data_IF_515817298641
#
_entry.id   IF_515817298641
#
_cell.length_a   1.000
_cell.length_b   1.000
_cell.length_c   1.000
_cell.angle_alpha   90.00
_cell.angle_beta   90.00
_cell.angle_gamma   90.00
#
_symmetry.space_group_name_H-M   'P 1'
#
loop_
_entity.id
_entity.type
_entity.pdbx_description
1 polymer ?
#
# COMPACT_ATOMS: atom_id res chain seq x y z
N UNK A 1 29.43 -8.45 -11.04
CA UNK A 1 28.70 -8.32 -12.31
C UNK A 1 30.04 -9.06 -13.29
N UNK A 2 29.58 -9.71 -14.14
CA UNK A 2 29.93 -10.55 -14.76
C UNK A 2 30.92 -12.20 -15.12
N UNK A 3 30.24 -12.90 -13.87
CA UNK A 3 30.52 -14.42 -13.58
C UNK A 3 29.60 -14.96 -14.96
N UNK A 4 28.61 -14.72 -15.48
CA UNK A 4 28.06 -14.86 -16.49
C UNK A 4 29.22 -15.15 -17.88
N UNK A 5 29.84 -13.95 -17.83
CA UNK A 5 30.46 -13.90 -19.24
C UNK A 5 31.69 -14.56 -19.06
N UNK A 6 32.16 -14.39 -18.17
CA UNK A 6 33.55 -15.90 -17.91
C UNK A 6 33.27 -17.09 -17.91
N UNK A 7 31.60 -17.67 -17.85
CA UNK A 7 31.06 -18.92 -17.84
C UNK A 7 30.87 -19.01 -19.43
N UNK A 8 30.60 -18.15 -20.10
CA UNK A 8 30.46 -18.64 -21.59
C UNK A 8 31.54 -18.53 -22.71
N UNK A 9 32.51 -18.64 -22.19
CA UNK A 9 33.65 -18.02 -22.73
C UNK A 9 34.95 -19.10 -22.73
N UNK A 10 34.64 -19.78 -21.44
CA UNK A 10 35.82 -21.18 -21.15
C UNK A 10 35.00 -22.11 -22.08
N UNK A 11 33.54 -22.62 -22.35
CA UNK A 11 33.00 -23.67 -22.15
C UNK A 11 32.57 -23.34 -23.64
N UNK A 12 33.30 -22.61 -24.74
CA UNK A 12 32.53 -22.29 -26.05
C UNK A 12 33.60 -23.77 -26.80
N UNK A 13 35.13 -24.12 -26.68
CA UNK A 13 35.82 -25.40 -27.02
C UNK A 13 35.49 -26.61 -26.60
N UNK A 14 35.00 -26.84 -25.15
CA UNK A 14 34.76 -28.34 -24.53
C UNK A 14 32.82 -28.89 -25.34
N UNK A 15 32.36 -28.25 -25.56
CA UNK A 15 31.18 -29.22 -26.36
C UNK A 15 30.68 -29.05 -27.14
N UNK A 16 30.83 -30.04 -28.19
CA UNK A 16 30.06 -30.38 -29.59
C UNK A 16 29.06 -29.16 -30.01
N UNK A 17 28.91 -28.59 -31.24
CA UNK A 17 28.02 -27.23 -31.59
C UNK A 17 26.88 -28.02 -31.53
N UNK A 18 26.32 -29.71 -32.12
CA UNK A 18 24.93 -30.38 -31.66
C UNK A 18 24.65 -29.70 -29.93
N UNK A 19 25.41 -30.39 -28.80
CA UNK A 19 25.01 -29.71 -27.88
C UNK A 19 24.56 -28.38 -27.15
N UNK A 20 25.40 -27.48 -27.77
CA UNK A 20 25.30 -26.59 -27.67
C UNK A 20 24.05 -25.54 -28.08
N UNK A 21 23.67 -25.99 -29.69
CA UNK A 21 22.13 -25.89 -30.13
C UNK A 21 21.17 -26.80 -29.42
N UNK A 22 21.78 -27.65 -28.99
CA UNK A 22 20.56 -28.60 -27.83
C UNK A 22 19.76 -27.64 -27.35
N UNK A 23 20.97 -26.86 -26.43
CA UNK A 23 21.28 -26.74 -25.02
C UNK A 23 20.23 -25.06 -25.56
N UNK A 24 20.76 -24.36 -26.18
CA UNK A 24 19.78 -23.19 -26.48
C UNK A 24 18.70 -23.39 -27.01
N UNK A 25 17.93 -24.40 -27.56
CA UNK A 25 16.32 -24.71 -28.01
C UNK A 25 15.90 -25.02 -26.39
N UNK A 26 16.49 -25.73 -26.06
CA UNK A 26 16.04 -26.73 -24.53
C UNK A 26 15.55 -25.02 -23.77
N UNK A 27 16.34 -24.08 -23.79
CA UNK A 27 16.37 -22.74 -23.10
C UNK A 27 15.31 -22.18 -23.83
N UNK A 28 15.04 -22.00 -24.57
CA UNK A 28 14.11 -21.16 -25.28
C UNK A 28 12.76 -21.58 -24.82
N UNK A 29 12.73 -23.11 -24.92
CA UNK A 29 11.44 -23.98 -24.83
C UNK A 29 10.87 -23.19 -23.75
N UNK A 30 11.45 -23.05 -22.76
CA UNK A 30 11.70 -23.27 -20.99
C UNK A 30 10.71 -21.86 -20.79
N UNK A 31 11.60 -20.90 -21.61
CA UNK A 31 11.04 -19.40 -21.58
C UNK A 31 9.97 -19.37 -22.37
N UNK A 32 9.81 -19.99 -23.45
CA UNK A 32 8.28 -19.57 -23.85
C UNK A 32 7.48 -20.57 -23.16
N UNK A 33 7.41 -21.55 -22.50
CA UNK A 33 6.58 -22.54 -21.46
C UNK A 33 6.23 -21.15 -20.55
N UNK A 34 7.39 -20.26 -19.44
CA UNK A 34 7.13 -20.09 -18.48
C UNK A 34 6.48 -18.16 -18.98
N UNK A 35 6.83 -18.16 -19.97
CA UNK A 35 6.04 -16.85 -21.00
C UNK A 35 4.38 -17.78 -20.83
N UNK A 36 4.63 -18.18 -21.20
CA UNK A 36 2.90 -18.78 -21.73
C UNK A 36 2.59 -19.02 -20.51
N UNK A 37 2.69 -19.82 -19.16
CA UNK A 37 2.20 -19.95 -18.04
C UNK A 37 1.54 -18.37 -17.12
N UNK A 38 2.86 -17.64 -17.58
CA UNK A 38 3.15 -16.17 -16.97
C UNK A 38 1.25 -15.24 -17.90
N UNK A 39 1.73 -15.24 -19.01
CA UNK A 39 0.39 -15.29 -19.85
C UNK A 39 -1.47 -15.85 -19.07
N UNK A 40 -1.15 -17.01 -18.97
CA UNK A 40 -2.24 -17.66 -18.07
C UNK A 40 -2.72 -17.29 -17.17
N UNK A 41 -1.84 -17.18 -16.08
CA UNK A 41 -1.64 -16.82 -14.86
C UNK A 41 -1.70 -15.41 -14.46
N UNK A 42 -1.60 -14.14 -15.10
CA UNK A 42 -1.66 -13.06 -15.18
C UNK A 42 -3.52 -12.68 -15.64
N UNK A 43 -3.59 -12.09 -14.26
CA UNK A 43 -5.47 -11.66 -14.25
C UNK A 43 -5.14 -11.29 -15.65
N UNK A 44 -6.20 -11.73 -16.84
CA UNK A 44 -6.40 -10.91 -17.48
C UNK A 44 -6.50 -9.42 -17.41
N UNK A 45 -6.35 -8.64 -17.23
CA UNK A 45 -6.50 -6.51 -17.41
C UNK A 45 -6.33 -6.45 -18.84
N UNK A 46 -6.68 -7.36 -19.74
CA UNK A 46 -6.46 -7.35 -21.43
C UNK A 46 -8.02 -7.34 -22.34
N UNK A 47 -9.06 -7.37 -21.18
CA UNK A 47 -10.47 -7.04 -21.81
C UNK A 47 -10.87 -5.47 -21.41
N UNK A 48 -10.19 -4.46 -21.48
CA UNK A 48 -11.20 -2.85 -20.87
C UNK A 48 -12.67 -3.33 -21.91
N UNK A 49 -13.42 -3.11 -21.45
CA UNK A 49 -14.51 -3.16 -21.78
C UNK A 49 -14.36 -1.32 -22.34
N UNK A 50 -14.70 -1.04 -23.78
CA UNK A 50 -15.18 0.52 -24.66
C UNK A 50 -15.08 0.60 -23.12
N UNK A 51 -14.41 2.69 -23.20
CA UNK A 51 -14.72 3.32 -21.54
C UNK A 51 -16.17 3.37 -21.85
N UNK A 52 -17.28 3.32 -20.64
CA UNK A 52 -18.02 4.13 -20.84
C UNK A 52 -18.12 5.53 -20.03
N UNK A 53 -18.77 6.64 -19.99
CA UNK A 53 -18.74 8.03 -19.93
C UNK A 53 -18.04 7.85 -18.67
N UNK A 54 -17.01 8.84 -18.57
CA UNK A 54 -15.97 8.93 -17.36
C UNK A 54 -16.26 8.22 -16.19
N UNK A 55 -16.39 7.06 -15.80
CA UNK A 55 -16.21 6.74 -14.76
C UNK A 55 -14.92 6.54 -13.96
N UNK A 56 -14.62 7.13 -12.69
CA UNK A 56 -13.25 7.43 -11.95
C UNK A 56 -13.00 6.19 -11.94
N UNK A 57 -11.92 6.12 -12.03
CA UNK A 57 -10.86 4.32 -11.84
C UNK A 57 -10.37 5.10 -9.94
N UNK A 58 -10.05 3.98 -9.44
CA UNK A 58 -9.03 3.83 -8.77
C UNK A 58 -7.75 4.91 -8.70
N UNK A 59 -7.25 4.48 -10.00
CA UNK A 59 -6.06 5.40 -10.38
C UNK A 59 -6.26 6.96 -9.83
N UNK A 60 -7.15 7.41 -10.85
CA UNK A 60 -7.99 8.87 -10.51
C UNK A 60 -8.50 9.43 -9.35
N UNK A 61 -8.89 8.86 -8.76
CA UNK A 61 -9.15 9.26 -6.83
C UNK A 61 -7.77 8.65 -6.37
N UNK A 62 -6.74 7.79 -6.52
CA UNK A 62 -5.11 7.54 -6.04
C UNK A 62 -4.85 9.41 -5.90
N UNK A 63 -4.99 9.75 -7.39
CA UNK A 63 -4.19 11.57 -7.80
C UNK A 63 -4.74 12.18 -7.27
N UNK A 64 -6.67 12.16 -6.78
CA UNK A 64 -6.90 13.24 -6.58
C UNK A 64 -6.78 13.24 -4.65
N UNK A 65 -6.80 11.98 -3.99
CA UNK A 65 -5.90 11.78 -2.64
C UNK A 65 -4.81 12.63 -2.93
N UNK A 66 -3.68 12.45 -3.42
CA UNK A 66 -2.54 13.11 -3.25
C UNK A 66 -2.16 14.09 -3.71
N UNK A 67 -2.96 14.87 -4.30
CA UNK A 67 -3.47 16.21 -4.72
C UNK A 67 -3.45 16.95 -2.87
N UNK A 68 -4.09 16.22 -2.24
CA UNK A 68 -5.02 16.49 -0.84
C UNK A 68 -6.38 16.98 -0.81
N UNK A 69 -6.98 16.39 -1.85
CA UNK A 69 -8.40 16.93 -2.02
C UNK A 69 -9.60 15.68 -1.65
N UNK A 70 -9.09 15.98 -0.19
CA UNK A 70 -9.84 14.82 0.57
C UNK A 70 -11.32 14.74 0.32
N UNK A 71 -12.18 16.04 0.57
CA UNK A 71 -13.61 16.10 0.36
C UNK A 71 -13.83 15.22 -1.34
N UNK A 72 -13.04 15.70 -1.98
CA UNK A 72 -13.72 14.76 -3.47
C UNK A 72 -13.02 13.38 -3.43
N UNK A 73 -12.03 13.20 -2.44
CA UNK A 73 -11.41 11.54 -2.84
C UNK A 73 -12.50 11.15 -2.14
N UNK A 74 -13.21 11.52 -0.93
CA UNK A 74 -14.09 10.60 -0.51
C UNK A 74 -15.34 10.37 -0.61
N UNK A 75 -15.56 11.36 -1.69
CA UNK A 75 -16.67 11.44 -2.50
C UNK A 75 -16.90 10.50 -3.99
N UNK A 76 -15.88 10.60 -4.56
CA UNK A 76 -15.43 9.54 -5.45
C UNK A 76 -14.76 8.18 -5.04
N UNK A 77 -14.66 7.95 -4.08
CA UNK A 77 -14.43 6.53 -3.14
C UNK A 77 -15.83 6.14 -2.95
N UNK A 78 -16.67 6.72 -2.60
CA UNK A 78 -18.27 6.34 -2.25
C UNK A 78 -19.18 6.17 -3.31
N UNK A 79 -18.50 6.61 -4.27
CA UNK A 79 -19.07 6.41 -5.68
C UNK A 79 -18.53 5.19 -6.17
N UNK A 80 -17.03 4.61 -6.77
CA UNK A 80 -16.78 3.78 -6.71
C UNK A 80 -17.11 2.46 -5.47
N UNK A 81 -17.36 2.36 -4.47
CA UNK A 81 -18.26 1.45 -3.76
C UNK A 81 -19.37 1.48 -3.94
N UNK A 82 -20.59 2.26 -4.00
CA UNK A 82 -21.58 2.12 -4.17
C UNK A 82 -21.44 1.23 -6.04
N UNK A 83 -20.98 0.92 -6.91
CA UNK A 83 -20.62 0.09 -7.90
C UNK A 83 -20.11 -0.91 -7.81
N UNK A 84 -18.94 -0.88 -7.16
CA UNK A 84 -18.22 -2.08 -6.56
C UNK A 84 -18.10 -2.23 -5.13
N UNK A 85 -18.90 -2.31 -4.37
CA UNK A 85 -19.02 -2.88 -2.74
C UNK A 85 -18.23 -3.32 -2.55
N UNK A 86 -17.38 -4.63 -3.15
CA UNK A 86 -16.12 -5.49 -2.94
C UNK A 86 -14.81 -5.11 -3.24
N UNK A 87 -15.03 -4.02 -3.62
CA UNK A 87 -13.55 -2.98 -4.24
C UNK A 87 -13.00 -2.74 -2.42
N UNK A 88 -11.62 -3.50 -2.16
CA UNK A 88 -11.07 -3.52 -0.99
C UNK A 88 -10.21 -2.54 -1.10
N UNK A 89 -9.38 -2.53 -1.69
CA UNK A 89 -8.36 -0.94 -2.37
C UNK A 89 -9.13 -0.19 -1.90
N UNK A 90 -10.52 0.32 -2.51
CA UNK A 90 -11.35 1.98 -2.43
C UNK A 90 -11.92 1.74 -0.77
N UNK A 91 -12.23 0.41 -0.17
CA UNK A 91 -12.60 0.31 1.04
C UNK A 91 -11.36 0.58 1.97
N UNK A 92 -10.42 0.46 2.03
CA UNK A 92 -9.52 0.17 2.60
C UNK A 92 -8.79 1.96 3.01
N UNK A 93 -9.13 2.64 1.58
CA UNK A 93 -8.62 4.06 1.41
C UNK A 93 -9.14 4.75 2.09
N UNK A 94 -10.47 4.54 1.83
CA UNK A 94 -12.19 5.32 2.29
C UNK A 94 -11.54 5.02 4.02
N UNK A 95 -11.10 3.92 4.70
CA UNK A 95 -11.55 4.26 6.16
C UNK A 95 -10.08 4.68 6.49
N UNK A 96 -8.60 4.85 5.97
CA UNK A 96 -7.69 5.70 6.07
C UNK A 96 -7.95 7.32 6.13
N UNK A 97 -8.67 8.02 4.96
CA UNK A 97 -8.89 9.10 4.77
C UNK A 97 -10.03 9.01 6.11
N UNK A 98 -10.78 8.91 6.43
CA UNK A 98 -11.70 9.01 7.49
C UNK A 98 -11.15 8.58 8.70
N UNK A 99 -9.96 8.09 9.22
CA UNK A 99 -9.10 8.22 10.39
C UNK A 99 -8.62 9.56 10.28
N UNK A 100 -8.25 10.03 8.81
CA UNK A 100 -7.54 11.67 8.78
C UNK A 100 -8.67 12.57 9.26
N UNK A 101 -9.75 12.32 8.88
CA UNK A 101 -10.63 13.52 9.53
C UNK A 101 -11.50 13.27 10.62
N UNK A 102 -10.74 12.34 11.56
CA UNK A 102 -11.32 12.30 12.95
C UNK A 102 -13.05 11.16 12.79
N UNK A 103 -13.60 10.77 11.75
CA UNK A 103 -14.61 10.08 12.36
C UNK A 103 -14.10 8.58 12.26
N UNK A 104 -13.59 8.13 13.33
CA UNK A 104 -13.32 6.97 14.09
C UNK A 104 -14.47 5.40 13.64
N UNK A 105 -15.06 6.12 14.31
CA UNK A 105 -16.63 4.99 13.89
C UNK A 105 -16.79 4.13 12.62
N UNK A 106 -16.77 5.63 11.87
CA UNK A 106 -16.82 5.14 10.21
C UNK A 106 -15.90 4.64 9.68
N UNK A 107 -14.76 4.86 9.96
CA UNK A 107 -13.68 4.45 9.75
C UNK A 107 -13.55 2.77 9.88
N UNK A 108 -13.86 2.57 11.35
CA UNK A 108 -13.87 0.87 11.93
C UNK A 108 -14.90 0.46 11.23
N UNK A 109 -16.11 0.69 10.93
CA UNK A 109 -17.17 -0.11 10.13
C UNK A 109 -16.92 -0.54 8.71
N UNK A 110 -15.97 0.38 8.26
CA UNK A 110 -15.54 0.26 6.94
C UNK A 110 -14.22 -1.10 7.40
N UNK A 111 -13.72 -1.31 8.44
CA UNK A 111 -12.51 -2.25 8.42
C UNK A 111 -13.02 -3.68 8.58
N UNK A 112 -14.33 -3.58 9.37
CA UNK A 112 -15.49 -4.57 9.29
C UNK A 112 -15.81 -5.01 8.45
N UNK A 113 -16.25 -4.30 7.38
CA UNK A 113 -17.16 -4.49 6.74
C UNK A 113 -15.83 -5.63 5.25
N UNK A 114 -14.70 -5.03 4.99
CA UNK A 114 -13.40 -5.76 4.82
C UNK A 114 -13.58 -7.14 4.94
N UNK A 115 -13.38 -7.20 6.45
CA UNK A 115 -13.16 -8.89 7.12
C UNK A 115 -14.17 -9.54 6.67
N UNK A 116 -15.05 -8.97 6.13
CA UNK A 116 -16.39 -10.61 5.81
C UNK A 116 -16.15 -10.60 4.39
N UNK A 117 -15.34 -10.08 3.79
CA UNK A 117 -15.09 -10.71 2.03
C UNK A 117 -13.86 -11.79 1.76
N UNK A 118 -14.04 -12.79 0.66
CA UNK A 118 -13.23 -13.40 0.34
C UNK A 118 -12.07 -12.85 0.03
N UNK A 119 -11.25 -13.33 -0.33
CA UNK A 119 -9.59 -12.47 -0.89
C UNK A 119 -9.26 -11.23 0.77
N UNK A 120 -10.12 -11.06 1.68
CA UNK A 120 -9.13 -9.79 2.18
C UNK A 120 -7.40 -10.20 2.80
N UNK A 121 -7.26 -11.87 2.94
CA UNK A 121 -6.06 -12.16 3.51
C UNK A 121 -4.94 -11.39 3.09
N UNK A 122 -5.06 -10.79 1.94
CA UNK A 122 -3.83 -9.86 1.13
C UNK A 122 -3.46 -8.68 1.78
N UNK A 123 -4.69 -8.43 2.52
CA UNK A 123 -4.62 -7.10 3.22
C UNK A 123 -5.00 -7.13 5.06
N UNK A 124 -4.67 -7.98 5.03
CA UNK A 124 -4.30 -8.71 6.68
C UNK A 124 -3.29 -7.62 7.71
N UNK A 125 -2.35 -7.07 7.06
CA UNK A 125 -1.30 -6.13 7.62
C UNK A 125 -2.01 -4.86 7.58
N UNK A 126 -2.72 -4.69 6.93
CA UNK A 126 -2.86 -2.95 6.06
C UNK A 126 -3.94 -2.77 7.64
N UNK A 127 -5.06 -3.59 7.63
CA UNK A 127 -6.05 -3.79 8.23
C UNK A 127 -5.71 -3.54 9.18
N UNK A 128 -5.01 -4.55 10.33
CA UNK A 128 -4.44 -4.26 11.37
C UNK A 128 -3.48 -2.89 11.93
N UNK A 129 -2.85 -2.39 10.75
CA UNK A 129 -2.28 -1.45 11.07
C UNK A 129 -2.77 -0.15 10.99
N UNK A 130 -4.48 -0.09 10.53
CA UNK A 130 -4.78 1.05 10.45
C UNK A 130 -5.80 0.73 11.97
N UNK A 131 -6.14 -0.63 11.91
CA UNK A 131 -6.98 -0.86 13.51
C UNK A 131 -5.87 0.41 14.72
N UNK A 132 -4.77 -0.21 14.72
CA UNK A 132 -3.82 0.55 15.64
C UNK A 132 -4.14 1.93 15.93
N UNK A 133 -3.60 2.60 14.83
CA UNK A 133 -3.88 3.68 14.16
C UNK A 133 -4.98 4.31 15.24
N UNK A 134 -6.40 3.62 14.52
CA UNK A 134 -7.29 4.22 14.65
C UNK A 134 -7.37 4.16 16.31
N UNK A 135 -7.07 3.15 17.27
CA UNK A 135 -7.10 2.86 18.66
C UNK A 135 -6.40 4.13 19.31
N UNK A 136 -5.66 4.30 18.55
CA UNK A 136 -4.14 5.14 19.31
C UNK A 136 -5.16 6.85 19.42
N UNK A 137 -5.60 7.13 17.43
CA UNK A 137 -6.56 8.54 17.42
C UNK A 137 -7.23 8.70 18.79
N UNK A 138 -8.41 7.26 19.23
CA UNK A 138 -9.26 7.02 19.96
C UNK A 138 -8.65 7.62 21.69
N UNK A 139 -7.77 7.19 21.59
CA UNK A 139 -7.02 7.33 23.23
C UNK A 139 -6.65 8.84 22.96
N UNK A 140 -5.84 9.36 22.38
CA UNK A 140 -5.59 10.51 22.10
C UNK A 140 -6.89 11.56 22.51
N UNK A 141 -8.17 11.42 21.86
CA UNK A 141 -9.13 11.65 21.75
C UNK A 141 -9.65 11.90 23.18
N UNK A 142 -9.38 10.64 23.94
CA UNK A 142 -10.29 10.32 25.24
C UNK A 142 -9.67 11.13 26.66
N UNK A 143 -8.05 11.40 25.95
CA UNK A 143 -7.34 11.67 26.98
C UNK A 143 -6.68 13.40 26.72
N UNK A 144 -6.86 13.96 26.47
CA UNK A 144 -6.50 15.62 25.94
C UNK A 144 -5.41 16.21 26.92
N UNK A 145 -5.26 15.62 27.84
CA UNK A 145 -4.56 16.35 29.34
C UNK A 145 -3.12 15.83 29.07
N UNK A 146 -2.58 14.86 28.56
CA UNK A 146 -1.24 14.09 28.30
C UNK A 146 -0.17 15.27 27.50
N UNK A 147 -0.77 15.89 26.83
CA UNK A 147 0.24 16.67 25.70
C UNK A 147 0.13 18.64 26.08
N UNK A 148 -0.08 18.92 27.68
CA UNK A 148 0.82 19.93 28.17
C UNK A 148 2.34 19.74 28.59
N UNK A 149 3.01 20.01 27.16
CA UNK A 149 4.52 20.44 27.71
C UNK A 149 4.19 21.11 28.98
N UNK A 150 5.60 21.04 29.45
CA UNK A 150 5.54 21.52 30.84
C UNK A 150 6.12 22.70 30.26
N UNK A 151 5.44 23.88 30.88
CA UNK A 151 5.19 25.29 30.79
C UNK A 151 6.92 25.39 31.37
N UNK A 152 7.87 26.54 30.49
CA UNK A 152 9.29 26.70 30.82
C UNK A 152 9.23 27.38 32.29
N UNK A 153 8.04 27.93 32.61
CA UNK A 153 7.96 28.60 33.43
C UNK A 153 8.68 28.13 34.99
N UNK A 154 8.65 26.20 35.12
CA UNK A 154 9.12 26.06 36.02
C UNK A 154 10.05 25.71 37.00
N UNK A 155 10.74 26.29 36.09
CA UNK A 155 12.46 26.27 36.68
C UNK A 155 12.86 27.81 37.19
N UNK A 156 12.08 27.52 38.91
CA UNK A 156 12.34 28.69 39.38
C UNK A 156 14.16 29.09 39.59
N UNK A 157 13.92 30.65 40.10
CA UNK A 157 15.63 31.04 40.32
C UNK A 157 16.48 29.85 41.12
N UNK A 158 17.28 29.94 40.91
CA UNK A 158 18.51 29.33 41.89
C UNK A 158 18.85 30.11 43.17
N UNK A 159 18.01 29.78 44.06
CA UNK A 159 18.45 29.95 45.48
C UNK A 159 19.82 30.28 46.01
N UNK A 160 20.17 30.72 45.98
CA UNK A 160 21.53 31.16 46.88
C UNK A 160 22.41 32.19 45.95
N UNK A 161 22.45 33.40 45.84
CA UNK A 161 23.91 34.20 46.55
C UNK A 161 23.29 35.27 46.86
N UNK A 162 23.25 34.95 48.58
CA UNK A 162 24.16 36.16 49.16
C UNK A 162 25.01 36.42 49.11
N UNK A 163 25.31 37.81 48.61
CA UNK A 163 26.05 38.26 49.01
C UNK A 163 26.88 39.17 50.24
N UNK A 164 27.77 38.69 50.67
CA UNK A 164 28.14 39.18 52.33
C UNK A 164 29.05 40.52 51.33
N UNK A 165 28.69 41.46 52.16
CA UNK A 165 30.02 42.90 51.94
C UNK A 165 30.07 42.75 53.35
#
# INVERSE_FOLDING_TARGET
MNLLLLGTFAWSELIAADVRAALWITLAVVWAAAAAVSAVWSPRKLAEPLPDPPQRTFDQVLDTYLKGNWFRTQRDLGELLKRNPRDLDARLMLATLLRHAGRIEEALGHLETMERFEGVQKWNWEIRRERELLAEAQRTRSNPEVEEDPSPDSIGPPAGMTHAA
#
